data_IF_399438460814
#
_entry.id   IF_399438460814
#
_cell.length_a   1.000
_cell.length_b   1.000
_cell.length_c   1.000
_cell.angle_alpha   90.00
_cell.angle_beta   90.00
_cell.angle_gamma   90.00
#
_symmetry.space_group_name_H-M   'P 1'
#
loop_
_entity.id
_entity.type
_entity.pdbx_description
1 polymer ?
#
# COMPACT_ATOMS: atom_id res chain seq x y z
N UNK A 1 26.90 5.28 -1.34
CA UNK A 1 25.78 6.00 -1.19
C UNK A 1 24.63 5.27 -2.07
N UNK A 2 24.17 4.43 -1.86
CA UNK A 2 23.71 3.11 -2.51
C UNK A 2 22.16 3.26 -3.76
N UNK A 3 21.31 4.01 -2.82
CA UNK A 3 20.06 4.53 -3.44
C UNK A 3 19.93 3.32 -3.88
N UNK A 4 19.01 2.12 -3.17
CA UNK A 4 18.50 0.63 -3.27
C UNK A 4 17.19 1.15 -4.24
N UNK A 5 16.79 0.39 -5.00
CA UNK A 5 15.60 0.45 -5.77
C UNK A 5 14.60 -0.70 -5.73
N UNK A 6 13.08 -0.41 -5.01
CA UNK A 6 12.09 -1.63 -5.07
C UNK A 6 11.62 -1.30 -6.39
N UNK A 7 10.98 -2.24 -7.19
CA UNK A 7 9.67 -2.01 -7.85
C UNK A 7 8.79 -2.99 -7.49
N UNK A 8 7.70 -2.95 -7.76
CA UNK A 8 6.55 -2.86 -7.09
C UNK A 8 5.40 -3.63 -7.71
N UNK A 9 4.58 -4.97 -7.80
CA UNK A 9 3.89 -5.32 -8.03
C UNK A 9 2.27 -5.71 -7.61
N UNK A 10 0.83 -5.06 -7.97
CA UNK A 10 0.17 -4.98 -7.20
C UNK A 10 -0.81 -5.86 -6.61
N UNK A 11 -1.29 -5.87 -5.45
CA UNK A 11 -3.05 -6.26 -5.48
C UNK A 11 -3.52 -5.78 -4.45
N UNK A 12 -4.49 -5.18 -4.93
CA UNK A 12 -5.57 -4.18 -5.05
C UNK A 12 -6.72 -5.03 -4.98
N UNK A 13 -7.52 -4.80 -3.45
CA UNK A 13 -8.72 -5.38 -2.98
C UNK A 13 -9.64 -4.10 -2.36
N UNK A 14 -10.18 -3.15 -3.44
CA UNK A 14 -11.02 -2.24 -2.79
C UNK A 14 -12.58 -2.76 -2.18
N UNK A 15 -12.62 -3.40 -1.48
CA UNK A 15 -13.89 -3.78 -0.68
C UNK A 15 -14.43 -2.55 0.29
N UNK A 16 -15.22 -2.16 -0.40
CA UNK A 16 -16.65 -1.52 1.05
C UNK A 16 -18.12 -2.54 0.76
N UNK A 17 -18.22 -3.41 1.53
CA UNK A 17 -19.78 -4.17 1.69
C UNK A 17 -20.83 -2.70 2.05
N UNK A 18 -21.77 -2.79 0.88
CA UNK A 18 -23.12 -2.62 1.31
C UNK A 18 -23.83 -3.28 2.42
N UNK A 19 -23.45 -2.82 3.23
CA UNK A 19 -24.29 -3.10 5.07
C UNK A 19 -26.02 -2.42 4.97
N UNK A 20 -26.90 -2.88 4.32
CA UNK A 20 -27.98 -2.52 3.78
C UNK A 20 -29.07 -3.32 3.05
N UNK A 21 -29.82 -3.95 3.64
CA UNK A 21 -30.44 -5.25 2.61
C UNK A 21 -32.07 -4.70 3.75
N UNK A 22 -32.75 -3.84 2.83
CA UNK A 22 -34.43 -3.64 3.05
C UNK A 22 -34.81 -3.14 1.77
N UNK A 23 -36.17 -4.01 1.68
CA UNK A 23 -36.77 -4.24 0.95
C UNK A 23 -37.75 -2.72 0.33
N UNK A 24 -37.22 -2.07 -0.54
CA UNK A 24 -38.39 -1.20 -1.90
C UNK A 24 -38.15 -0.98 -2.58
N UNK A 25 -38.97 -1.17 -4.24
CA UNK A 25 -38.93 -0.42 -5.18
C UNK A 25 -37.79 0.22 -5.71
N UNK A 26 -37.65 0.18 -7.34
CA UNK A 26 -37.39 1.07 -8.31
C UNK A 26 -36.83 2.30 -7.96
N UNK A 27 -35.26 2.16 -8.53
CA UNK A 27 -34.64 3.93 -8.93
C UNK A 27 -33.55 3.60 -9.69
N UNK A 28 -33.24 4.02 -10.58
CA UNK A 28 -31.69 3.72 -11.47
C UNK A 28 -30.94 4.84 -10.99
N UNK A 29 -30.53 5.02 -9.90
CA UNK A 29 -29.08 5.09 -9.23
C UNK A 29 -28.05 4.39 -9.53
N UNK A 30 -27.17 5.03 -10.69
CA UNK A 30 -25.93 4.52 -10.81
C UNK A 30 -25.29 4.51 -10.00
N UNK A 31 -24.63 3.86 -9.39
CA UNK A 31 -23.80 4.05 -8.18
C UNK A 31 -22.07 4.33 -8.62
N UNK A 32 -22.17 5.75 -8.12
CA UNK A 32 -20.61 6.68 -8.76
C UNK A 32 -19.56 5.53 -8.52
N UNK A 33 -18.62 5.85 -9.89
CA UNK A 33 -17.42 4.72 -10.53
C UNK A 33 -16.57 4.80 -9.24
N UNK A 34 -16.42 3.88 -8.32
CA UNK A 34 -15.22 3.98 -7.08
C UNK A 34 -13.99 4.50 -8.39
N UNK A 35 -13.10 5.26 -7.11
CA UNK A 35 -11.63 5.63 -7.52
C UNK A 35 -10.77 3.95 -7.59
N UNK A 36 -9.80 3.91 -8.39
CA UNK A 36 -9.14 2.86 -8.13
C UNK A 36 -8.03 3.45 -7.41
N UNK A 37 -7.30 2.62 -6.55
CA UNK A 37 -6.30 2.61 -6.04
C UNK A 37 -4.84 2.32 -6.72
N UNK A 38 -3.87 2.79 -6.73
CA UNK A 38 -2.55 2.74 -7.03
C UNK A 38 -1.59 2.54 -5.96
N UNK A 39 -0.29 1.66 -6.16
CA UNK A 39 0.70 2.05 -5.00
C UNK A 39 2.28 2.81 -6.00
N UNK A 40 2.93 3.56 -5.40
CA UNK A 40 3.99 4.02 -6.61
C UNK A 40 5.45 3.36 -5.68
N UNK A 41 6.17 2.83 -6.77
CA UNK A 41 7.69 2.24 -6.92
C UNK A 41 8.16 3.19 -5.64
N UNK A 42 8.99 2.45 -4.91
CA UNK A 42 9.94 3.36 -4.31
C UNK A 42 11.31 3.11 -4.28
N UNK A 43 12.68 3.95 -4.35
CA UNK A 43 13.49 3.76 -4.36
C UNK A 43 14.65 4.69 -3.06
N UNK A 44 15.07 3.86 -1.77
CA UNK A 44 15.40 4.74 -1.00
C UNK A 44 16.71 3.51 -0.58
N UNK A 45 17.77 4.44 0.56
CA UNK A 45 18.71 3.54 1.38
C UNK A 45 18.26 2.47 2.86
N UNK A 46 18.42 1.42 2.63
CA UNK A 46 18.16 0.81 4.21
C UNK A 46 18.72 1.88 4.96
N UNK A 47 20.19 2.14 5.53
CA UNK A 47 21.14 2.85 5.88
C UNK A 47 22.29 2.19 6.57
N UNK A 48 22.82 2.00 7.63
CA UNK A 48 23.56 1.01 8.31
C UNK A 48 23.65 0.79 9.48
N UNK A 49 22.23 0.84 9.92
CA UNK A 49 22.01 0.05 11.13
C UNK A 49 20.74 0.67 11.60
N UNK A 50 20.27 -0.65 12.07
CA UNK A 50 18.73 -0.03 12.98
C UNK A 50 17.61 -0.81 11.77
N UNK A 51 16.72 0.15 11.78
CA UNK A 51 15.85 0.18 10.52
C UNK A 51 14.92 1.37 9.86
N UNK A 52 14.63 1.78 9.10
CA UNK A 52 14.40 2.34 7.80
C UNK A 52 13.13 2.42 7.70
N UNK A 53 11.95 3.14 7.53
CA UNK A 53 10.73 3.57 7.25
C UNK A 53 10.90 3.87 5.64
N UNK A 54 10.56 3.24 5.20
CA UNK A 54 10.29 3.16 3.38
C UNK A 54 8.68 3.50 3.87
N UNK A 55 8.40 4.86 2.97
CA UNK A 55 7.51 5.32 3.02
C UNK A 55 6.21 5.14 1.61
N UNK A 56 5.90 3.96 1.40
CA UNK A 56 5.02 4.21 0.01
C UNK A 56 4.03 4.55 -0.39
N UNK A 57 3.48 5.37 -1.23
CA UNK A 57 2.99 6.45 -2.06
C UNK A 57 1.31 5.84 -2.62
N UNK A 58 0.47 5.44 -1.78
CA UNK A 58 -0.68 5.19 -2.14
C UNK A 58 -1.68 6.35 -2.87
N UNK A 59 -2.31 5.79 -3.81
CA UNK A 59 -3.04 7.06 -4.77
C UNK A 59 -4.36 6.37 -4.61
N UNK A 60 -5.33 7.49 -5.20
CA UNK A 60 -6.92 7.35 -5.91
C UNK A 60 -6.72 8.09 -6.96
N UNK A 61 -7.24 7.43 -8.12
CA UNK A 61 -7.27 7.50 -9.61
C UNK A 61 -8.18 9.35 -9.41
N UNK A 62 -9.59 9.10 -8.68
CA UNK A 62 -10.04 10.60 -8.17
C UNK A 62 -10.03 10.40 -6.78
N UNK A 63 -10.79 11.48 -5.89
CA UNK A 63 -11.32 12.20 -4.96
C UNK A 63 -12.42 11.29 -4.85
N UNK A 64 -12.34 10.36 -3.57
CA UNK A 64 -13.94 9.56 -3.10
C UNK A 64 -14.96 10.82 -2.60
N UNK A 65 -16.20 10.51 -2.73
CA UNK A 65 -16.89 11.32 -1.84
C UNK A 65 -17.17 10.64 -0.31
N UNK A 66 -17.12 9.34 -0.47
CA UNK A 66 -16.73 8.77 1.05
C UNK A 66 -15.50 7.94 1.43
N UNK A 67 -15.67 7.36 2.58
CA UNK A 67 -14.25 7.19 2.81
C UNK A 67 -14.02 5.70 2.05
N UNK A 68 -12.46 5.40 1.78
CA UNK A 68 -12.44 4.39 0.90
C UNK A 68 -10.92 3.69 1.55
N UNK A 69 -11.69 2.33 1.96
CA UNK A 69 -9.90 1.62 2.70
C UNK A 69 -9.38 0.83 1.81
N UNK A 70 -7.87 1.00 1.42
CA UNK A 70 -6.82 0.33 0.81
C UNK A 70 -6.72 -0.92 1.92
N UNK A 71 -6.83 -1.98 1.43
CA UNK A 71 -5.85 -3.28 2.12
C UNK A 71 -4.29 -3.55 1.35
N UNK A 72 -3.53 -4.22 1.86
CA UNK A 72 -2.40 -4.15 1.47
C UNK A 72 -1.42 -5.44 2.18
N UNK A 73 -0.64 -5.71 2.02
CA UNK A 73 0.08 -7.01 2.63
C UNK A 73 1.46 -7.01 1.95
N UNK A 74 2.36 -7.68 2.23
CA UNK A 74 4.22 -7.28 1.86
C UNK A 74 4.44 -8.59 1.30
N UNK A 75 4.88 -8.82 0.52
CA UNK A 75 5.52 -10.32 0.00
C UNK A 75 7.07 -10.37 -0.21
N UNK A 76 7.86 -11.21 0.05
CA UNK A 76 9.23 -11.80 -0.61
C UNK A 76 9.69 -11.61 -1.82
N UNK A 77 10.53 -11.22 -2.22
CA UNK A 77 11.22 -11.10 -3.61
C UNK A 77 12.83 -12.05 -3.56
N UNK A 78 13.19 -11.20 -3.55
CA UNK A 78 15.00 -11.44 -3.02
C UNK A 78 15.05 -11.06 -2.06
N UNK A 79 14.35 -9.82 -1.59
CA UNK A 79 14.34 -9.38 0.17
C UNK A 79 13.62 -10.53 0.75
N UNK A 80 13.79 -11.12 1.96
CA UNK A 80 13.30 -11.90 3.00
C UNK A 80 12.87 -11.28 4.47
N UNK A 81 11.64 -11.62 4.80
CA UNK A 81 10.95 -11.06 5.94
C UNK A 81 11.60 -11.98 7.37
N UNK A 82 11.96 -12.38 8.49
CA UNK A 82 11.86 -11.28 8.96
C UNK A 82 13.44 -10.09 8.44
N UNK A 83 14.22 -10.88 7.84
CA UNK A 83 15.44 -10.43 7.63
C UNK A 83 15.67 -8.81 7.41
N UNK A 84 15.48 -8.50 6.06
CA UNK A 84 15.84 -7.45 5.50
C UNK A 84 14.53 -5.92 5.62
N UNK A 85 13.44 -6.80 5.83
CA UNK A 85 12.28 -6.06 6.05
C UNK A 85 10.99 -6.25 6.93
N UNK A 86 10.26 -6.08 8.07
CA UNK A 86 9.11 -6.17 8.66
C UNK A 86 7.81 -6.87 7.95
N UNK A 87 7.24 -7.61 7.99
CA UNK A 87 6.22 -8.65 6.88
C UNK A 87 4.93 -7.45 7.59
N UNK A 88 4.18 -6.92 6.46
CA UNK A 88 2.76 -6.69 6.68
C UNK A 88 1.85 -7.19 6.42
N UNK A 89 1.07 -7.50 6.98
CA UNK A 89 0.01 -9.27 7.13
C UNK A 89 -1.93 -8.31 7.10
N UNK A 90 -1.99 -8.36 6.33
CA UNK A 90 -3.58 -7.63 6.13
C UNK A 90 -3.74 -5.60 6.84
N UNK A 91 -2.60 -5.35 6.48
CA UNK A 91 -2.93 -4.02 6.39
C UNK A 91 -3.62 -3.10 6.09
N UNK A 92 -4.22 -2.01 6.14
CA UNK A 92 -5.17 -0.69 5.49
C UNK A 92 -4.36 0.36 5.52
N UNK A 93 -5.23 0.92 4.53
CA UNK A 93 -5.39 2.43 4.83
C UNK A 93 -6.43 2.95 4.53
N UNK A 94 -6.74 4.25 5.39
CA UNK A 94 -8.13 4.69 4.70
C UNK A 94 -8.20 6.24 4.53
N UNK A 95 -8.50 6.71 3.35
CA UNK A 95 -9.06 7.75 2.73
C UNK A 95 -9.52 8.31 3.11
N UNK A 96 -9.86 9.52 3.97
CA UNK A 96 -11.37 10.48 3.96
C UNK A 96 -11.61 10.83 2.90
N UNK A 97 -13.03 11.32 2.81
CA UNK A 97 -13.79 11.66 1.58
C UNK A 97 -13.08 13.31 1.12
N UNK A 98 -12.84 13.49 0.03
CA UNK A 98 -11.71 14.20 -0.73
C UNK A 98 -10.68 14.12 -0.65
N UNK A 99 -10.01 13.02 0.19
CA UNK A 99 -8.39 12.55 0.03
C UNK A 99 -8.08 11.86 -1.57
N UNK A 100 -7.04 11.85 -1.75
CA UNK A 100 -6.32 11.08 -2.71
C UNK A 100 -4.88 10.33 -2.54
N UNK A 101 -4.67 10.56 -1.54
CA UNK A 101 -3.09 10.63 -1.36
C UNK A 101 -3.16 9.29 0.32
N UNK A 102 -2.01 8.54 0.75
CA UNK A 102 -1.52 8.47 1.88
C UNK A 102 -0.51 7.52 1.87
N UNK A 103 0.48 7.68 2.89
CA UNK A 103 1.77 7.32 2.59
C UNK A 103 1.30 5.88 3.68
N UNK A 104 1.88 4.41 3.37
CA UNK A 104 1.79 3.37 4.01
C UNK A 104 3.30 3.05 4.64
N UNK A 105 3.93 3.27 5.68
CA UNK A 105 5.32 2.67 6.07
C UNK A 105 5.85 1.50 6.06
N UNK A 106 6.39 0.74 5.62
CA UNK A 106 6.94 -0.53 5.87
C UNK A 106 8.66 -0.37 6.34
N UNK A 107 9.19 -1.25 7.64
CA UNK A 107 10.59 -1.46 8.33
C UNK A 107 11.07 -2.06 7.44
N UNK A 108 11.89 -1.50 6.77
CA UNK A 108 12.90 -1.98 6.52
C UNK A 108 14.01 -2.19 7.70
N UNK A 109 14.74 -3.63 7.25
CA UNK A 109 15.96 -3.71 8.23
C UNK A 109 17.35 -3.17 7.69
N UNK A 110 18.19 -2.63 8.40
CA UNK A 110 19.17 -2.31 8.26
C UNK A 110 20.65 -2.65 8.95
N UNK A 111 21.76 -2.92 8.09
CA UNK A 111 23.24 -3.14 8.56
C UNK A 111 24.36 -2.86 8.02
N UNK A 112 25.33 -2.76 8.17
CA UNK A 112 26.82 -2.77 7.65
C UNK A 112 27.23 -3.69 6.57
N UNK A 113 26.44 -4.62 5.94
CA UNK A 113 27.31 -5.71 5.28
C UNK A 113 26.63 -5.01 4.07
N UNK A 114 27.77 -5.82 3.67
CA UNK A 114 28.01 -5.26 1.73
C UNK A 114 27.05 -6.07 0.91
N UNK A 115 25.68 -5.79 0.58
CA UNK A 115 24.82 -6.94 -0.01
C UNK A 115 24.47 -6.64 -1.64
N UNK A 116 23.32 -7.30 -2.36
CA UNK A 116 22.89 -6.62 -3.45
C UNK A 116 22.05 -5.57 -3.27
N UNK A 117 21.17 -5.38 -4.70
CA UNK A 117 20.19 -5.02 -4.55
C UNK A 117 18.85 -6.01 -4.54
N UNK A 118 17.93 -5.31 -3.11
CA UNK A 118 16.97 -6.60 -3.17
C UNK A 118 15.22 -6.13 -3.04
N UNK A 119 14.26 -7.13 -3.04
CA UNK A 119 12.80 -6.34 -3.95
C UNK A 119 12.09 -6.95 -2.85
N UNK A 120 11.03 -6.28 -2.75
CA UNK A 120 9.59 -6.74 -2.22
C UNK A 120 8.82 -6.34 -2.36
N UNK A 121 7.36 -6.53 -2.46
CA UNK A 121 6.01 -5.85 -2.76
C UNK A 121 5.02 -5.62 -1.41
N UNK A 122 4.23 -5.35 -2.04
CA UNK A 122 2.96 -4.37 -0.81
C UNK A 122 1.83 -3.92 -1.34
#
# INVERSE_FOLDING_TARGET
MKMTSFFLVLALAAGCKKGGSNNNNNGGGGTPAQPQASIEDLTLNEGNSGSTAFNFRVLLSAAATAPVTVYYSTASGSGLAPEDYSAVINGSVTFAAGEREKSVPVSVVADDVREGDDLFTV
#
